data_IF_298775199104
#
_entry.id   IF_298775199104
#
_cell.length_a   1.000
_cell.length_b   1.000
_cell.length_c   1.000
_cell.angle_alpha   90.00
_cell.angle_beta   90.00
_cell.angle_gamma   90.00
#
_symmetry.space_group_name_H-M   'P 1'
#
loop_
_entity.id
_entity.type
_entity.pdbx_description
1 polymer ?
#
# COMPACT_ATOMS: atom_id res chain seq x y z
N UNK A 1 0.22 -28.69 15.62
CA UNK A 1 1.32 -27.61 14.29
C UNK A 1 2.03 -26.69 14.96
N UNK A 2 3.35 -26.36 14.89
CA UNK A 2 3.64 -25.47 14.66
C UNK A 2 3.19 -24.53 14.30
N UNK A 3 3.17 -22.85 14.26
CA UNK A 3 3.10 -22.14 13.73
C UNK A 3 4.16 -21.41 12.65
N UNK A 4 4.45 -21.18 11.13
CA UNK A 4 5.00 -20.79 10.68
C UNK A 4 5.49 -19.84 11.05
N UNK A 5 7.38 -19.22 11.07
CA UNK A 5 7.97 -18.34 12.08
C UNK A 5 8.16 -17.50 10.49
N UNK A 6 7.77 -15.73 10.88
CA UNK A 6 8.03 -15.25 9.43
C UNK A 6 9.02 -14.45 9.89
N UNK A 7 10.18 -14.82 9.27
CA UNK A 7 11.60 -13.32 9.99
C UNK A 7 11.40 -12.03 9.27
N UNK A 8 11.35 -11.17 10.43
CA UNK A 8 11.87 -9.81 9.70
C UNK A 8 12.08 -9.18 8.98
N UNK A 9 11.55 -8.51 7.76
CA UNK A 9 12.55 -8.24 6.84
C UNK A 9 13.58 -7.21 7.03
N UNK A 10 14.96 -7.59 6.10
CA UNK A 10 15.80 -6.56 6.22
C UNK A 10 15.90 -5.15 6.61
N UNK A 11 16.09 -4.63 7.13
CA UNK A 11 16.49 -3.93 7.99
C UNK A 11 15.48 -3.04 9.09
N UNK A 12 14.60 -4.27 9.49
CA UNK A 12 13.51 -3.70 10.41
C UNK A 12 14.38 -3.38 11.74
N UNK A 13 13.99 -2.44 12.49
CA UNK A 13 14.92 -2.19 13.74
C UNK A 13 13.89 -3.57 14.64
N UNK A 14 14.79 -3.16 15.98
CA UNK A 14 13.86 -4.01 16.99
C UNK A 14 12.62 -2.87 17.64
N UNK A 15 11.58 -3.91 17.80
CA UNK A 15 10.42 -2.96 18.90
C UNK A 15 11.61 -2.27 20.36
N UNK A 16 11.46 -1.23 21.17
CA UNK A 16 12.12 -0.57 21.93
C UNK A 16 11.15 0.91 21.99
N UNK A 17 12.12 1.45 22.66
CA UNK A 17 12.11 2.90 23.26
C UNK A 17 12.13 3.77 21.87
N UNK A 18 11.53 5.13 21.95
CA UNK A 18 12.17 6.07 20.88
C UNK A 18 13.66 6.50 20.81
N UNK A 19 14.51 6.67 19.42
CA UNK A 19 15.68 6.55 19.65
C UNK A 19 15.90 7.89 18.70
N UNK A 20 16.61 8.63 18.89
CA UNK A 20 16.94 9.93 17.92
C UNK A 20 18.48 9.56 17.41
N UNK A 21 18.58 10.28 16.45
CA UNK A 21 19.81 10.51 15.89
C UNK A 21 19.79 12.24 15.02
N UNK A 22 20.85 12.52 14.25
CA UNK A 22 21.02 13.42 12.97
C UNK A 22 19.85 14.00 12.06
N UNK A 23 18.91 12.07 12.03
CA UNK A 23 18.02 12.11 11.04
C UNK A 23 16.39 12.43 11.59
N UNK A 24 16.50 12.68 13.26
CA UNK A 24 15.44 12.97 14.22
C UNK A 24 14.97 11.23 14.57
N UNK A 25 13.92 11.31 14.86
CA UNK A 25 13.47 10.60 15.99
C UNK A 25 13.02 9.40 14.92
N UNK A 26 13.50 7.79 15.85
CA UNK A 26 12.32 6.56 14.93
C UNK A 26 11.92 6.29 15.74
N UNK A 27 10.78 5.48 15.87
CA UNK A 27 9.56 5.38 16.68
C UNK A 27 8.98 3.78 16.20
N UNK A 28 9.41 2.96 17.46
CA UNK A 28 9.03 1.50 16.94
C UNK A 28 7.91 0.68 18.14
N UNK A 29 7.78 1.54 19.28
CA UNK A 29 6.88 0.85 19.97
C UNK A 29 5.16 1.03 19.35
N UNK A 30 4.65 0.09 19.12
CA UNK A 30 3.17 -0.15 18.84
C UNK A 30 1.95 1.14 19.67
N UNK A 31 2.52 1.47 20.95
CA UNK A 31 1.88 2.50 21.67
C UNK A 31 2.22 3.97 21.18
N UNK A 32 3.68 3.84 20.82
CA UNK A 32 4.34 5.21 20.93
C UNK A 32 3.93 5.48 19.41
N UNK A 33 4.23 4.92 17.94
CA UNK A 33 3.75 4.95 16.90
C UNK A 33 2.32 5.66 17.36
N UNK A 34 1.32 4.83 17.54
CA UNK A 34 -0.08 5.10 17.35
C UNK A 34 -0.51 6.48 18.36
N UNK A 35 0.21 6.81 19.78
CA UNK A 35 0.23 8.36 19.86
C UNK A 35 0.64 9.17 18.86
N UNK A 36 1.40 9.19 18.24
CA UNK A 36 2.14 9.94 17.24
C UNK A 36 1.09 10.03 16.15
N UNK A 37 0.54 8.82 15.37
CA UNK A 37 -0.58 9.01 14.87
C UNK A 37 -2.05 9.95 14.97
N UNK A 38 -1.76 10.01 16.25
CA UNK A 38 -3.14 10.64 16.63
C UNK A 38 -3.06 12.14 17.11
N UNK A 39 -1.65 12.30 17.21
CA UNK A 39 -1.31 13.61 18.16
C UNK A 39 -1.32 14.43 16.97
N UNK A 40 -2.24 15.83 16.99
CA UNK A 40 -2.45 16.60 16.29
C UNK A 40 -1.34 17.92 15.72
N UNK A 41 -0.44 17.73 17.05
CA UNK A 41 1.45 18.65 16.59
C UNK A 41 1.87 17.15 16.05
N UNK A 42 1.65 16.41 15.21
CA UNK A 42 2.48 15.43 14.49
C UNK A 42 1.84 15.73 13.41
N UNK A 43 2.74 16.57 12.67
CA UNK A 43 1.91 17.15 11.03
C UNK A 43 3.00 16.05 10.09
N UNK A 44 1.67 16.01 8.71
CA UNK A 44 2.77 15.26 7.50
C UNK A 44 3.31 16.30 6.73
N UNK A 45 4.30 16.49 6.60
CA UNK A 45 5.37 17.56 5.71
C UNK A 45 4.40 17.83 4.60
N UNK A 46 3.70 19.49 4.34
CA UNK A 46 2.76 19.81 3.36
C UNK A 46 3.83 19.76 1.87
N UNK A 47 2.89 19.55 0.84
CA UNK A 47 3.90 19.88 -0.42
C UNK A 47 3.35 21.11 -0.67
N UNK A 48 4.37 22.20 -1.14
CA UNK A 48 3.90 23.37 -2.09
C UNK A 48 2.81 23.16 -3.19
N UNK A 49 2.18 24.48 -3.47
CA UNK A 49 1.26 24.63 -4.33
C UNK A 49 1.92 24.56 -5.66
N UNK A 50 1.30 24.58 -6.67
CA UNK A 50 1.97 24.22 -8.14
C UNK A 50 1.33 24.37 -8.97
N UNK A 51 1.10 25.48 -10.55
CA UNK A 51 -0.35 24.92 -11.69
C UNK A 51 -0.23 23.48 -11.71
N UNK A 52 -1.84 23.43 -11.87
CA UNK A 52 -1.98 22.24 -12.41
C UNK A 52 -1.33 21.25 -13.74
N UNK A 53 -1.63 20.23 -13.77
CA UNK A 53 -1.13 19.10 -14.88
C UNK A 53 0.29 18.48 -14.51
N UNK A 54 0.92 18.49 -13.77
CA UNK A 54 2.23 17.75 -12.65
C UNK A 54 2.33 17.14 -11.65
N UNK A 55 2.80 16.54 -11.28
CA UNK A 55 3.22 15.75 -10.10
C UNK A 55 2.71 16.70 -8.49
N UNK A 56 3.58 17.55 -9.14
CA UNK A 56 3.72 18.86 -7.94
C UNK A 56 2.45 19.52 -7.41
N UNK A 57 1.53 19.47 -8.79
CA UNK A 57 0.36 20.16 -8.33
C UNK A 57 -0.78 18.56 -7.66
N UNK A 58 -0.55 17.79 -8.06
CA UNK A 58 -1.13 16.32 -7.89
C UNK A 58 -0.81 16.01 -6.02
N UNK A 59 0.21 16.32 -5.64
CA UNK A 59 0.75 15.97 -4.35
C UNK A 59 0.19 17.29 -3.64
N UNK A 60 -0.01 18.66 -4.34
CA UNK A 60 -0.73 19.80 -3.54
C UNK A 60 -1.93 19.47 -3.35
N UNK A 61 -2.69 18.88 -4.28
CA UNK A 61 -4.30 19.06 -3.74
C UNK A 61 -5.03 17.41 -3.59
N UNK A 62 -4.04 16.69 -2.70
CA UNK A 62 -4.76 15.53 -2.72
C UNK A 62 -4.30 15.50 -1.22
N UNK A 63 -5.16 14.83 -0.13
CA UNK A 63 -5.34 15.06 1.06
C UNK A 63 -4.19 14.57 2.03
N UNK A 64 -2.90 13.50 1.24
CA UNK A 64 -2.09 12.72 2.17
C UNK A 64 -1.16 13.70 2.54
N UNK A 65 -0.77 14.89 1.93
CA UNK A 65 0.25 15.92 2.08
C UNK A 65 -0.43 17.21 1.78
N UNK A 66 -1.59 17.30 2.61
CA UNK A 66 -2.55 18.52 2.71
C UNK A 66 -1.93 18.86 4.22
N UNK A 67 -1.54 20.53 4.23
CA UNK A 67 -1.85 20.82 5.77
C UNK A 67 -3.24 20.52 6.80
N UNK A 68 -2.99 20.88 7.91
CA UNK A 68 -4.00 20.53 8.93
C UNK A 68 -5.09 21.27 8.49
N UNK A 69 -5.44 22.34 8.04
CA UNK A 69 -6.05 23.07 8.33
C UNK A 69 -7.26 22.55 6.65
N UNK A 70 -6.47 22.30 5.54
CA UNK A 70 -7.15 21.55 4.57
C UNK A 70 -7.49 20.07 4.28
N UNK A 71 -6.73 19.56 5.64
CA UNK A 71 -7.00 18.10 5.75
C UNK A 71 -8.23 17.14 5.12
N UNK A 72 -9.05 17.73 6.46
CA UNK A 72 -10.17 17.05 6.21
C UNK A 72 -11.48 17.25 4.95
N UNK A 73 -11.20 18.53 4.61
CA UNK A 73 -12.62 18.57 2.85
C UNK A 73 -11.81 18.29 2.10
N UNK A 74 -10.24 17.72 1.63
CA UNK A 74 -9.66 17.03 0.68
C UNK A 74 -9.66 15.31 1.31
N UNK A 75 -10.03 15.07 2.69
CA UNK A 75 -10.20 14.05 2.34
C UNK A 75 -11.71 13.50 2.28
N UNK A 76 -12.57 14.45 2.71
CA UNK A 76 -13.72 14.28 2.72
C UNK A 76 -13.71 14.02 0.89
N UNK A 77 -13.23 14.45 -0.17
CA UNK A 77 -13.83 14.43 -1.70
C UNK A 77 -12.82 13.04 -1.66
N UNK A 78 -12.02 12.46 -1.28
CA UNK A 78 -11.40 11.17 -1.63
C UNK A 78 -12.06 10.18 -1.00
N UNK A 79 -13.14 10.13 0.01
CA UNK A 79 -14.10 9.32 0.79
C UNK A 79 -14.63 9.37 -0.08
N UNK A 80 -15.49 10.33 -0.64
CA UNK A 80 -17.00 10.11 -0.86
C UNK A 80 -16.78 9.63 -2.71
N UNK A 81 -15.32 9.65 -3.19
CA UNK A 81 -15.12 8.93 -4.52
C UNK A 81 -14.84 7.76 -3.87
N UNK A 82 -14.55 6.84 -2.82
CA UNK A 82 -14.42 5.55 -2.05
C UNK A 82 -15.89 5.20 -1.82
N UNK A 83 -16.38 5.48 -1.63
CA UNK A 83 -17.97 5.75 -0.84
C UNK A 83 -19.12 4.97 -2.09
N UNK A 84 -18.60 4.98 -3.26
CA UNK A 84 -18.90 4.92 -4.61
C UNK A 84 -18.95 3.32 -4.93
N UNK A 85 -17.86 2.76 -4.45
CA UNK A 85 -17.36 1.58 -5.00
C UNK A 85 -17.54 0.14 -3.83
N UNK A 86 -18.48 -0.33 -3.84
CA UNK A 86 -18.66 -1.51 -3.34
C UNK A 86 -17.42 -2.40 -3.02
N UNK A 87 -16.44 -2.50 -1.83
CA UNK A 87 -15.73 -3.85 -1.60
C UNK A 87 -15.71 -5.04 -2.22
N UNK A 88 -17.40 -5.47 -2.43
CA UNK A 88 -17.49 -6.88 -2.48
C UNK A 88 -17.65 -7.27 -3.85
N UNK A 89 -17.84 -5.70 -5.15
CA UNK A 89 -18.18 -6.06 -6.24
C UNK A 89 -16.76 -5.87 -6.84
N UNK A 90 -15.78 -5.20 -6.04
CA UNK A 90 -14.11 -5.01 -6.40
C UNK A 90 -13.55 -6.33 -6.77
N UNK A 91 -13.71 -6.88 -5.43
CA UNK A 91 -13.39 -8.28 -5.31
C UNK A 91 -14.12 -9.65 -6.23
N UNK A 92 -14.96 -9.40 -6.90
CA UNK A 92 -15.48 -10.17 -7.34
C UNK A 92 -15.04 -9.65 -8.92
N UNK A 93 -14.79 -8.80 -9.43
CA UNK A 93 -14.27 -8.05 -10.54
C UNK A 93 -12.87 -8.32 -10.65
N UNK A 94 -12.14 -8.29 -9.53
CA UNK A 94 -10.48 -8.48 -9.32
C UNK A 94 -10.58 -10.32 -9.37
N UNK A 95 -11.11 -10.78 -9.18
CA UNK A 95 -11.38 -12.30 -9.46
C UNK A 95 -11.35 -12.87 -10.73
N UNK A 96 -12.56 -11.98 -11.71
CA UNK A 96 -13.03 -12.65 -13.17
C UNK A 96 -11.77 -11.74 -13.74
N UNK A 97 -11.22 -10.93 -13.37
CA UNK A 97 -10.33 -10.20 -14.25
C UNK A 97 -8.90 -11.55 -13.93
N UNK A 98 -8.63 -11.83 -12.93
CA UNK A 98 -7.56 -12.55 -12.43
C UNK A 98 -7.33 -14.07 -13.04
N UNK A 99 -8.59 -14.52 -12.90
CA UNK A 99 -9.07 -15.80 -14.01
C UNK A 99 -8.59 -15.54 -15.34
N UNK A 100 -9.44 -14.31 -15.92
CA UNK A 100 -9.26 -14.28 -17.33
C UNK A 100 -7.64 -14.71 -17.71
N UNK A 101 -6.84 -13.92 -16.64
CA UNK A 101 -5.32 -13.78 -17.66
C UNK A 101 -4.59 -14.75 -16.86
N UNK A 102 -4.64 -15.84 -15.74
CA UNK A 102 -4.75 -17.23 -16.11
C UNK A 102 -5.16 -18.12 -16.59
N UNK A 103 -5.88 -17.75 -17.52
CA UNK A 103 -6.53 -18.70 -18.42
C UNK A 103 -6.04 -18.53 -20.11
N UNK A 104 -5.56 -17.04 -20.22
CA UNK A 104 -4.97 -16.74 -21.31
C UNK A 104 -3.39 -17.32 -21.02
N UNK A 105 -2.65 -17.22 -19.92
CA UNK A 105 -1.28 -17.91 -19.49
C UNK A 105 -1.40 -19.48 -20.09
N UNK A 106 -2.64 -20.04 -19.51
CA UNK A 106 -2.63 -21.31 -19.64
C UNK A 106 -2.90 -21.97 -21.08
N UNK A 107 -3.06 -21.58 -22.22
CA UNK A 107 -4.12 -21.10 -23.80
C UNK A 107 -2.75 -21.29 -24.68
N UNK A 108 -1.88 -20.39 -23.58
CA UNK A 108 -0.25 -19.88 -24.89
C UNK A 108 0.65 -21.66 -25.38
N UNK A 109 0.58 -21.23 -26.29
CA UNK A 109 1.36 -22.25 -26.75
C UNK A 109 2.89 -23.12 -26.47
N UNK A 110 3.73 -21.94 -25.97
CA UNK A 110 4.77 -21.92 -25.23
C UNK A 110 5.16 -22.33 -23.89
N UNK A 111 4.59 -23.22 -23.53
CA UNK A 111 4.65 -23.79 -22.02
C UNK A 111 4.61 -22.67 -20.96
N UNK A 112 3.74 -22.21 -20.63
CA UNK A 112 3.03 -21.50 -20.48
C UNK A 112 2.44 -21.48 -19.15
N UNK A 113 2.45 -22.29 -18.23
CA UNK A 113 2.40 -22.93 -16.96
C UNK A 113 2.39 -21.40 -15.90
N UNK A 114 3.55 -20.68 -16.25
CA UNK A 114 4.36 -19.86 -15.10
C UNK A 114 3.82 -18.12 -15.67
N UNK A 115 3.33 -17.72 -14.71
CA UNK A 115 2.99 -16.38 -14.16
C UNK A 115 3.43 -15.88 -13.22
N UNK A 116 3.74 -14.18 -14.02
CA UNK A 116 4.72 -13.38 -12.96
C UNK A 116 3.46 -12.46 -12.13
N UNK A 117 3.42 -12.94 -10.73
CA UNK A 117 2.46 -12.33 -10.25
C UNK A 117 2.75 -11.01 -9.92
N UNK A 118 3.88 -10.24 -9.76
CA UNK A 118 5.09 -9.06 -9.29
C UNK A 118 4.44 -8.38 -10.63
N UNK A 119 4.38 -8.53 -12.00
CA UNK A 119 4.20 -7.40 -13.33
C UNK A 119 2.43 -7.79 -13.78
N UNK A 120 2.22 -9.24 -13.43
CA UNK A 120 0.77 -9.19 -14.52
C UNK A 120 -0.53 -9.33 -13.86
N UNK A 121 -0.12 -9.24 -12.45
CA UNK A 121 -1.43 -9.27 -11.39
C UNK A 121 -1.28 -8.60 -10.89
N UNK A 122 -0.54 -8.36 -9.44
CA UNK A 122 -0.23 -7.58 -8.70
C UNK A 122 -0.52 -6.08 -8.45
N UNK A 123 -0.01 -5.58 -9.20
CA UNK A 123 -0.16 -4.36 -10.18
C UNK A 123 -0.74 -4.12 -10.97
N UNK A 124 -1.82 -4.91 -11.58
CA UNK A 124 -2.15 -4.69 -12.77
C UNK A 124 -3.69 -5.19 -12.62
N UNK A 125 -4.01 -6.19 -12.02
CA UNK A 125 -5.23 -5.97 -11.86
C UNK A 125 -6.26 -5.27 -11.12
N UNK A 126 -5.37 -4.90 -9.49
CA UNK A 126 -5.83 -4.07 -8.49
C UNK A 126 -6.29 -2.32 -9.14
N UNK A 127 -5.28 -2.03 -10.46
CA UNK A 127 -5.30 -0.60 -11.06
C UNK A 127 -6.15 -0.48 -11.94
N UNK A 128 -6.19 -1.61 -13.18
CA UNK A 128 -7.20 -1.35 -14.10
C UNK A 128 -8.75 -1.45 -13.08
N UNK A 129 -8.89 -2.81 -12.29
CA UNK A 129 -10.01 -2.31 -11.07
C UNK A 129 -10.41 -1.11 -10.84
N UNK A 130 -9.61 -0.33 -10.47
CA UNK A 130 -9.94 0.98 -9.78
C UNK A 130 -9.95 1.81 -10.44
N UNK A 131 -9.17 1.93 -11.88
CA UNK A 131 -9.20 2.92 -12.62
C UNK A 131 -10.72 2.54 -13.98
N UNK A 132 -11.09 1.35 -13.92
CA UNK A 132 -12.28 1.60 -14.14
C UNK A 132 -13.67 1.95 -13.87
N UNK A 133 -13.67 1.50 -12.33
CA UNK A 133 -14.41 1.78 -11.27
C UNK A 133 -14.64 3.41 -11.17
N UNK A 134 -13.44 4.28 -11.12
CA UNK A 134 -12.65 5.23 -11.24
C UNK A 134 -13.73 6.67 -12.47
N UNK A 135 -13.75 5.51 -13.25
CA UNK A 135 -14.29 6.45 -14.57
C UNK A 135 -13.41 6.68 -15.34
N UNK A 136 -11.70 6.23 -15.48
CA UNK A 136 -11.14 6.57 -16.48
C UNK A 136 -11.28 5.87 -17.61
N UNK A 137 -10.97 6.46 -19.20
CA UNK A 137 -11.70 6.09 -20.53
C UNK A 137 -10.78 5.23 -20.80
N UNK A 138 -9.89 4.63 -20.36
CA UNK A 138 -8.57 3.58 -21.03
C UNK A 138 -8.14 3.35 -19.41
N UNK A 139 -8.69 1.83 -18.85
CA UNK A 139 -8.38 1.45 -17.58
C UNK A 139 -6.79 0.75 -17.94
N UNK A 140 -6.29 0.20 -18.53
CA UNK A 140 -5.23 -1.05 -19.44
C UNK A 140 -4.21 0.48 -19.63
N UNK A 141 -4.57 1.54 -20.23
CA UNK A 141 -3.46 2.56 -20.37
C UNK A 141 -2.95 2.73 -18.80
N UNK A 142 -4.12 3.42 -18.28
CA UNK A 142 -3.43 4.02 -16.56
C UNK A 142 -2.82 3.36 -15.85
N UNK A 143 -2.45 1.86 -15.94
CA UNK A 143 -1.60 1.12 -15.21
C UNK A 143 -0.47 1.52 -15.28
N UNK A 144 0.38 2.03 -16.63
CA UNK A 144 1.38 2.22 -16.75
C UNK A 144 1.83 3.67 -16.36
N UNK A 145 0.82 4.68 -16.55
CA UNK A 145 0.59 6.23 -16.27
C UNK A 145 0.68 6.05 -14.56
N UNK A 146 0.29 5.75 -13.75
CA UNK A 146 -0.20 5.43 -12.24
C UNK A 146 1.05 4.85 -11.86
N UNK A 147 1.52 3.94 -12.50
CA UNK A 147 2.84 3.39 -11.85
C UNK A 147 4.16 4.48 -12.42
N UNK A 148 4.14 4.98 -13.53
CA UNK A 148 5.50 6.19 -13.52
C UNK A 148 5.04 7.52 -12.39
N UNK A 149 3.77 7.61 -12.06
CA UNK A 149 3.39 9.07 -10.95
C UNK A 149 4.01 7.91 -9.79
N UNK A 150 3.56 6.84 -9.68
CA UNK A 150 4.04 6.34 -8.05
C UNK A 150 5.38 6.14 -7.81
N UNK A 151 6.26 5.96 -8.63
CA UNK A 151 7.56 6.10 -8.96
C UNK A 151 8.69 7.03 -8.26
N UNK A 152 7.78 8.50 -8.67
CA UNK A 152 8.14 9.83 -7.98
C UNK A 152 7.33 10.06 -7.27
N UNK A 153 6.51 9.68 -6.52
CA UNK A 153 5.05 10.67 -5.36
C UNK A 153 5.56 10.65 -4.49
N UNK A 154 6.54 10.19 -3.89
CA UNK A 154 7.42 10.42 -2.27
C UNK A 154 8.63 11.51 -2.90
N UNK A 155 9.01 12.82 -1.79
CA UNK A 155 9.91 13.28 -2.04
C UNK A 155 11.28 12.92 -2.48
N UNK A 156 12.10 13.27 -2.77
CA UNK A 156 13.51 12.52 -3.49
C UNK A 156 13.79 12.03 -4.34
N UNK A 157 12.61 11.55 -5.21
CA UNK A 157 12.49 11.19 -6.98
C UNK A 157 13.67 12.32 -7.48
N UNK A 158 14.76 11.28 -8.56
CA UNK A 158 15.19 11.77 -9.58
C UNK A 158 14.61 13.06 -10.18
N UNK A 159 15.25 13.68 -11.42
CA UNK A 159 14.65 14.67 -11.61
C UNK A 159 13.91 14.00 -13.34
N UNK A 160 14.54 12.81 -14.11
CA UNK A 160 13.71 12.46 -14.99
C UNK A 160 12.86 11.46 -14.60
N UNK A 161 12.48 10.74 -13.35
CA UNK A 161 11.56 10.50 -12.99
C UNK A 161 10.67 11.53 -12.97
N UNK A 162 10.89 12.27 -12.22
CA UNK A 162 10.01 13.63 -11.99
C UNK A 162 9.28 14.02 -13.04
N UNK A 163 9.75 14.01 -14.37
CA UNK A 163 9.80 14.53 -15.41
C UNK A 163 8.72 13.88 -16.56
N UNK A 164 9.00 12.05 -15.90
CA UNK A 164 8.48 11.17 -16.47
C UNK A 164 6.38 11.01 -15.84
N UNK A 165 6.58 11.09 -14.38
CA UNK A 165 5.64 11.41 -13.91
C UNK A 165 4.49 12.92 -13.76
N UNK A 166 5.13 13.80 -14.59
CA UNK A 166 4.43 14.97 -15.43
C UNK A 166 3.75 14.74 -16.11
N UNK A 167 4.37 14.31 -17.10
CA UNK A 167 3.74 13.34 -18.45
C UNK A 167 2.84 12.44 -18.21
N UNK A 168 2.95 11.80 -16.86
CA UNK A 168 2.07 10.40 -16.84
C UNK A 168 0.74 11.31 -16.20
N UNK A 169 1.05 12.47 -15.45
CA UNK A 169 -0.31 13.13 -14.68
C UNK A 169 -1.04 13.79 -15.67
N UNK A 170 -0.64 13.76 -16.62
CA UNK A 170 -1.45 14.71 -18.08
C UNK A 170 -1.92 13.75 -18.41
N UNK A 171 -0.87 12.49 -18.94
CA UNK A 171 -2.22 11.64 -19.44
C UNK A 171 -3.40 11.07 -18.46
N UNK A 172 -3.18 10.92 -17.56
CA UNK A 172 -4.28 10.52 -16.39
C UNK A 172 -5.46 11.51 -16.45
N UNK A 173 -4.84 12.90 -16.12
CA UNK A 173 -5.96 13.69 -16.56
C UNK A 173 -6.73 13.98 -17.80
N UNK A 174 -6.04 13.59 -19.04
CA UNK A 174 -6.84 13.46 -20.40
C UNK A 174 -8.07 12.50 -20.37
N UNK A 175 -7.53 11.21 -19.66
CA UNK A 175 -7.96 9.73 -19.40
C UNK A 175 -9.65 10.41 -18.12
N UNK A 176 -9.46 11.21 -17.54
CA UNK A 176 -10.52 11.52 -16.32
C UNK A 176 -11.61 12.01 -16.87
N UNK A 177 -12.67 11.71 -16.40
CA UNK A 177 -14.05 12.24 -16.36
C UNK A 177 -14.18 13.51 -16.26
N UNK A 178 -14.60 14.48 -16.85
CA UNK A 178 -14.88 15.80 -16.34
C UNK A 178 -15.19 15.96 -14.82
N UNK A 179 -14.49 16.77 -14.10
CA UNK A 179 -14.64 16.86 -12.71
C UNK A 179 -13.97 17.95 -12.37
N UNK A 180 -14.42 18.84 -11.36
CA UNK A 180 -13.63 20.23 -10.42
C UNK A 180 -12.09 19.20 -10.66
N UNK A 181 -10.66 20.08 -10.46
CA UNK A 181 -9.77 19.74 -10.80
C UNK A 181 -9.52 18.91 -9.29
N UNK A 182 -9.73 19.87 -8.02
CA UNK A 182 -9.43 18.93 -6.89
C UNK A 182 -10.05 17.33 -6.97
N UNK A 183 -11.29 17.17 -7.30
CA UNK A 183 -11.85 16.22 -7.36
C UNK A 183 -11.23 14.99 -7.97
N UNK A 184 -10.97 15.63 -9.36
CA UNK A 184 -10.09 14.67 -10.55
C UNK A 184 -8.55 14.22 -9.86
N UNK A 185 -8.09 15.58 -9.08
CA UNK A 185 -6.91 15.08 -7.96
C UNK A 185 -6.89 13.89 -7.09
N UNK A 186 -8.06 14.23 -6.47
CA UNK A 186 -8.34 13.26 -5.44
C UNK A 186 -8.17 11.90 -5.73
N UNK A 187 -9.50 11.65 -7.24
CA UNK A 187 -9.68 10.23 -7.64
C UNK A 187 -7.87 9.57 -8.46
N UNK A 188 -6.94 10.20 -9.02
CA UNK A 188 -5.92 10.22 -9.42
C UNK A 188 -4.85 9.51 -7.90
N UNK A 189 -4.57 10.41 -7.13
CA UNK A 189 -4.71 10.48 -6.00
C UNK A 189 -4.40 8.74 -4.83
N UNK A 190 -6.08 8.28 -5.01
CA UNK A 190 -6.24 7.52 -4.87
C UNK A 190 -6.11 5.71 -5.95
N UNK A 191 -5.48 6.12 -7.13
CA UNK A 191 -5.16 4.84 -8.02
C UNK A 191 -3.63 5.28 -7.67
N UNK A 192 -2.75 6.17 -7.16
CA UNK A 192 -1.22 5.98 -7.42
C UNK A 192 -0.85 6.09 -5.67
N UNK A 193 -1.79 6.06 -4.72
CA UNK A 193 -1.19 5.39 -3.22
C UNK A 193 -1.90 3.65 -3.35
N UNK A 194 -2.49 3.64 -3.84
CA UNK A 194 -3.20 2.27 -3.96
C UNK A 194 -1.88 1.55 -4.67
N UNK A 195 -1.09 1.80 -5.77
CA UNK A 195 -0.78 1.23 -6.64
C UNK A 195 0.11 0.09 -6.16
N UNK A 196 1.74 0.68 -5.37
CA UNK A 196 2.30 0.18 -4.60
C UNK A 196 2.09 -0.97 -3.41
N UNK A 197 0.97 -0.30 -2.26
CA UNK A 197 0.73 -1.02 -1.33
C UNK A 197 -0.06 -2.17 -1.79
N UNK A 198 -1.35 -2.19 -2.33
CA UNK A 198 -1.74 -3.00 -2.94
C UNK A 198 -1.28 -4.05 -3.73
N UNK A 199 -0.01 -4.02 -4.67
CA UNK A 199 0.59 -4.65 -4.96
C UNK A 199 1.42 -5.27 -4.13
N UNK A 200 2.19 -4.92 -2.91
CA UNK A 200 2.89 -5.52 -2.47
C UNK A 200 2.03 -6.48 -1.26
N UNK A 201 1.26 -6.04 -1.15
CA UNK A 201 0.29 -7.19 0.11
C UNK A 201 0.19 -7.83 -0.92
N UNK A 202 -0.59 -8.01 -2.10
CA UNK A 202 -0.94 -9.50 -3.16
C UNK A 202 0.56 -10.09 -3.48
N UNK A 203 1.79 -9.62 -3.58
CA UNK A 203 3.37 -9.92 -3.52
C UNK A 203 3.33 -11.07 -2.45
N UNK A 204 3.19 -10.34 -0.97
CA UNK A 204 3.99 -10.80 -0.06
C UNK A 204 2.26 -11.89 0.92
N UNK A 205 0.93 -11.76 0.69
CA UNK A 205 0.04 -12.72 0.61
C UNK A 205 0.58 -14.16 -0.47
N UNK A 206 1.22 -13.68 -1.30
CA UNK A 206 1.42 -15.23 -2.19
C UNK A 206 2.46 -16.01 -1.69
N UNK A 207 4.05 -14.82 -1.44
CA UNK A 207 5.25 -15.29 -1.11
C UNK A 207 4.85 -16.44 0.64
N UNK A 208 4.25 -15.68 1.44
CA UNK A 208 3.73 -16.66 2.80
C UNK A 208 2.52 -17.20 2.62
N UNK A 209 1.59 -17.25 1.74
CA UNK A 209 -0.13 -17.96 2.01
C UNK A 209 -0.24 -18.80 0.81
N UNK A 210 0.70 -19.27 0.14
CA UNK A 210 -0.08 -19.47 -1.37
C UNK A 210 0.09 -21.46 -1.12
N UNK A 211 1.21 -21.50 -0.32
CA UNK A 211 0.81 -23.11 0.48
C UNK A 211 0.16 -23.51 2.34
N UNK A 212 -0.02 -22.07 2.32
CA UNK A 212 -1.10 -22.20 3.49
C UNK A 212 -2.15 -23.12 3.62
N UNK A 213 -2.93 -23.30 4.17
CA UNK A 213 -3.83 -24.82 4.63
C UNK A 213 -5.23 -24.28 3.92
N UNK A 214 -6.00 -25.49 2.78
CA UNK A 214 -7.14 -24.90 2.37
C UNK A 214 -8.22 -24.37 3.29
N UNK A 215 -8.13 -24.29 4.30
CA UNK A 215 -9.44 -23.74 5.36
C UNK A 215 -8.87 -23.02 5.79
N UNK A 216 -7.83 -22.01 5.58
CA UNK A 216 -7.59 -20.97 6.07
C UNK A 216 -8.05 -19.81 5.30
N UNK A 217 -9.17 -19.09 5.42
CA UNK A 217 -9.77 -18.04 4.79
C UNK A 217 -8.67 -16.97 4.59
N UNK A 218 -8.93 -16.31 3.18
CA UNK A 218 -7.88 -15.32 2.28
C UNK A 218 -7.99 -14.02 2.96
N UNK A 219 -9.04 -13.54 3.84
CA UNK A 219 -9.11 -12.10 4.48
C UNK A 219 -8.21 -12.13 5.91
N UNK A 220 -8.43 -13.42 6.29
CA UNK A 220 -7.58 -14.48 7.67
C UNK A 220 -5.76 -13.96 7.02
N UNK A 221 -5.41 -14.56 6.35
CA UNK A 221 -4.31 -14.83 5.54
C UNK A 221 -3.94 -13.01 5.69
N UNK A 222 -4.12 -12.25 5.07
CA UNK A 222 -4.11 -11.00 4.61
C UNK A 222 -3.97 -9.99 5.96
N UNK A 223 -4.80 -10.41 6.80
CA UNK A 223 -4.81 -9.23 7.74
C UNK A 223 -3.48 -9.69 8.83
N UNK A 224 -3.14 -11.33 8.54
CA UNK A 224 -1.85 -11.61 9.43
C UNK A 224 -0.45 -11.16 8.60
N UNK A 225 -1.06 -11.61 7.14
CA UNK A 225 0.51 -10.56 6.26
C UNK A 225 0.52 -9.42 6.57
N UNK A 226 -0.26 -8.32 6.38
CA UNK A 226 -0.16 -7.11 6.84
C UNK A 226 0.57 -6.95 7.73
N UNK A 227 0.39 -7.37 9.07
CA UNK A 227 1.28 -7.12 10.01
C UNK A 227 2.81 -7.89 10.33
N UNK A 228 3.03 -9.21 9.58
CA UNK A 228 4.35 -9.71 9.21
C UNK A 228 5.28 -9.56 8.10
N UNK A 229 4.57 -8.82 7.64
CA UNK A 229 5.28 -7.91 6.26
C UNK A 229 4.55 -6.90 5.39
N UNK A 230 4.42 -5.96 6.17
CA UNK A 230 3.79 -4.93 5.66
C UNK A 230 4.02 -4.06 4.60
N UNK A 231 3.49 -4.28 3.69
CA UNK A 231 3.97 -3.42 2.17
C UNK A 231 4.50 -1.85 2.48
N UNK A 232 3.64 -1.02 3.44
CA UNK A 232 4.05 -0.15 3.91
C UNK A 232 4.63 0.10 5.36
N UNK A 233 6.24 -0.04 5.15
CA UNK A 233 6.90 0.02 6.34
C UNK A 233 6.82 1.26 7.10
N UNK A 234 7.34 2.11 6.74
CA UNK A 234 6.94 3.40 7.07
C UNK A 234 6.22 4.66 7.06
N UNK A 235 6.27 5.29 8.21
CA UNK A 235 5.45 6.63 7.65
C UNK A 235 6.49 7.87 8.59
N UNK A 236 6.26 8.88 8.31
CA UNK A 236 6.84 10.24 8.64
C UNK A 236 6.14 11.50 9.08
N UNK A 237 6.45 12.02 10.03
CA UNK A 237 5.82 13.16 10.79
C UNK A 237 6.63 14.04 11.08
N UNK A 238 6.38 15.63 11.17
CA UNK A 238 7.43 16.35 11.61
C UNK A 238 6.58 17.07 13.01
N UNK A 239 7.22 17.16 13.96
CA UNK A 239 6.56 18.29 14.89
C UNK A 239 6.25 19.73 14.57
N UNK A 240 5.29 19.99 14.77
CA UNK A 240 4.25 20.94 14.43
C UNK A 240 4.53 21.95 16.08
N UNK A 241 4.45 21.50 16.75
CA UNK A 241 4.65 22.36 18.27
C UNK A 241 5.29 21.20 19.42
N UNK A 242 5.75 21.77 20.39
CA UNK A 242 7.01 20.90 21.58
C UNK A 242 6.12 20.13 22.06
N UNK A 243 6.34 18.48 22.09
CA UNK A 243 5.75 17.05 22.42
C UNK A 243 6.78 16.57 23.30
N UNK A 244 6.35 15.80 23.91
CA UNK A 244 7.00 14.53 24.65
C UNK A 244 6.66 13.29 24.19
N UNK A 245 7.73 12.25 23.72
CA UNK A 245 7.53 11.45 22.87
C UNK A 245 8.41 10.20 24.48
N UNK A 246 8.02 9.30 25.19
CA UNK A 246 7.76 8.18 25.85
C UNK A 246 9.18 8.86 26.58
N UNK A 247 9.10 9.99 27.72
CA UNK A 247 9.22 11.00 28.31
C UNK A 247 10.67 12.18 27.85
N UNK A 248 10.66 11.84 26.45
CA UNK A 248 11.64 12.43 25.94
C UNK A 248 11.38 13.58 25.27
N UNK A 249 11.78 15.16 25.10
CA UNK A 249 11.61 16.28 24.84
C UNK A 249 11.48 15.86 23.43
N UNK A 250 10.60 16.63 22.44
CA UNK A 250 10.68 16.25 20.99
C UNK A 250 10.22 17.95 20.59
N UNK A 251 11.59 18.88 20.01
CA UNK A 251 11.13 20.18 19.18
C UNK A 251 10.68 20.01 18.04
N UNK A 252 10.24 21.12 18.50
CA UNK A 252 9.58 21.78 16.70
C UNK A 252 10.38 21.89 15.43
N UNK A 253 10.03 20.95 14.13
CA UNK A 253 10.58 20.53 13.05
C UNK A 253 11.38 19.32 13.33
N UNK A 254 11.57 18.86 14.03
CA UNK A 254 11.82 17.55 14.48
C UNK A 254 11.12 16.47 13.43
N UNK A 255 11.83 15.36 12.95
CA UNK A 255 11.09 14.51 12.26
C UNK A 255 11.02 13.25 13.00
N UNK A 256 10.32 12.54 12.59
CA UNK A 256 9.53 11.31 12.96
C UNK A 256 9.06 10.22 12.10
N UNK A 257 10.25 9.06 12.02
CA UNK A 257 10.07 7.92 10.97
C UNK A 257 9.48 7.05 12.43
N UNK A 258 7.91 6.63 11.62
CA UNK A 258 7.16 5.33 12.46
C UNK A 258 7.48 4.33 11.94
N UNK A 259 8.02 3.21 12.59
CA UNK A 259 8.03 2.19 11.78
C UNK A 259 6.86 0.99 11.99
N UNK A 260 6.63 1.05 10.95
CA UNK A 260 4.96 -0.17 11.07
C UNK A 260 5.27 -1.41 11.19
N UNK A 261 6.49 -1.56 10.15
CA UNK A 261 7.31 -2.94 10.31
C UNK A 261 7.80 -3.25 11.90
N UNK A 262 8.37 -2.67 12.74
CA UNK A 262 8.89 -2.80 13.93
C UNK A 262 7.71 -2.83 14.93
N UNK A 263 6.66 -1.96 14.75
CA UNK A 263 5.54 -1.51 15.72
C UNK A 263 4.53 -2.91 15.90
N UNK A 264 4.45 -3.54 14.19
CA UNK A 264 3.33 -4.54 14.33
C UNK A 264 3.94 -5.76 14.76
N UNK A 265 5.29 -5.85 15.00
CA UNK A 265 6.51 -7.22 16.02
C UNK A 265 6.24 -6.33 17.12
N UNK A 266 5.40 -5.49 18.07
CA UNK A 266 5.67 -5.26 19.30
C UNK A 266 4.78 -6.66 20.29
N UNK A 267 6.02 -7.05 21.01
CA UNK A 267 5.47 -7.94 22.04
C UNK A 267 4.56 -7.73 23.35
N UNK A 268 4.56 -6.74 23.41
CA UNK A 268 3.88 -5.77 24.68
C UNK A 268 2.27 -6.21 24.31
N UNK A 269 1.77 -6.15 22.43
CA UNK A 269 0.75 -6.30 21.59
C UNK A 269 0.47 -7.63 20.90
N UNK A 270 1.55 -7.77 20.54
CA UNK A 270 1.46 -8.87 19.87
C UNK A 270 2.50 -10.55 20.25
N UNK A 271 1.70 -11.35 21.02
CA UNK A 271 2.32 -12.60 21.76
C UNK A 271 3.02 -13.34 20.84
N UNK A 272 4.20 -13.81 20.59
CA UNK A 272 5.22 -14.74 19.76
C UNK A 272 5.18 -13.48 18.04
N UNK A 273 5.31 -12.48 18.34
CA UNK A 273 5.47 -11.55 17.36
C UNK A 273 6.00 -11.71 16.00
N UNK A 274 6.87 -12.48 15.65
CA UNK A 274 7.12 -13.94 14.67
C UNK A 274 6.40 -14.52 13.90
N UNK A 275 5.95 -15.32 15.14
CA UNK A 275 4.62 -16.21 14.43
C UNK A 275 3.64 -16.11 13.75
N UNK A 276 3.00 -16.68 12.65
CA UNK A 276 1.99 -16.59 12.07
C UNK A 276 0.90 -17.36 13.37
N UNK A 277 0.17 -16.12 13.24
CA UNK A 277 -1.27 -16.55 14.02
C UNK A 277 -2.69 -15.79 13.44
N UNK A 278 -3.30 -16.81 12.42
CA UNK A 278 -4.55 -16.60 12.23
C UNK A 278 -5.33 -15.77 13.73
N UNK A 279 -6.13 -14.79 13.25
CA UNK A 279 -7.28 -14.03 14.16
C UNK A 279 -7.09 -13.29 15.26
N UNK A 280 -5.82 -12.66 15.15
CA UNK A 280 -4.89 -12.03 16.17
C UNK A 280 -6.28 -10.61 16.84
N UNK A 281 -6.19 -10.40 17.54
CA UNK A 281 -7.52 -9.44 18.29
C UNK A 281 -7.14 -7.76 18.22
N UNK A 282 -5.96 -7.91 17.72
CA UNK A 282 -4.92 -6.57 17.59
C UNK A 282 -4.94 -6.24 16.10
N UNK A 283 -5.32 -4.92 15.40
CA UNK A 283 -5.77 -4.36 14.17
C UNK A 283 -3.77 -4.06 13.88
N UNK A 284 -3.03 -5.01 12.81
CA UNK A 284 -1.68 -3.84 12.22
C UNK A 284 -2.14 -2.75 12.17
N UNK A 285 -1.28 -1.60 11.98
CA UNK A 285 -1.06 -0.67 11.84
C UNK A 285 -0.31 -0.07 10.47
N UNK A 286 -0.48 -1.04 9.49
CA UNK A 286 0.12 -0.91 8.31
C UNK A 286 -1.01 0.22 7.44
N UNK A 287 -2.42 0.23 7.87
CA UNK A 287 -3.32 1.18 7.32
C UNK A 287 -3.01 2.47 8.15
N UNK A 288 -2.32 2.45 9.03
CA UNK A 288 -2.37 3.87 10.35
C UNK A 288 -3.21 3.43 10.93
N UNK A 289 -3.41 5.11 11.86
CA UNK A 289 -4.41 5.41 12.83
C UNK A 289 -4.79 6.84 12.81
N UNK A 290 -5.89 6.91 13.55
CA UNK A 290 -6.14 8.64 13.70
C UNK A 290 -6.51 8.81 12.07
N UNK A 291 -6.66 10.49 12.30
CA UNK A 291 -7.34 11.08 11.31
C UNK A 291 -6.69 10.87 9.44
N UNK A 292 -5.98 10.54 10.09
CA UNK A 292 -5.07 10.40 8.77
C UNK A 292 -4.69 8.48 8.09
N UNK A 293 -5.23 7.90 8.83
CA UNK A 293 -5.61 6.42 8.96
C UNK A 293 -6.14 6.01 7.32
N UNK A 294 -5.99 5.20 6.48
CA UNK A 294 -6.07 4.86 5.56
C UNK A 294 -7.59 4.91 4.77
N UNK A 295 -8.23 5.94 4.07
CA UNK A 295 -9.42 5.68 3.50
C UNK A 295 -10.18 4.35 2.96
N UNK A 296 -8.70 3.79 2.31
CA UNK A 296 -9.26 2.86 0.75
C UNK A 296 -8.81 1.41 1.45
N UNK A 297 -8.66 1.29 2.85
CA UNK A 297 -8.26 -0.05 3.57
C UNK A 297 -9.20 -1.41 3.08
N UNK A 298 -10.67 -1.00 3.27
CA UNK A 298 -11.79 -2.27 2.90
C UNK A 298 -11.56 -2.20 1.16
N UNK A 299 -11.17 -1.61 0.40
CA UNK A 299 -11.53 -1.53 -0.82
C UNK A 299 -9.68 -2.29 -1.39
N UNK A 300 -8.95 -1.81 -1.12
CA UNK A 300 -7.18 -2.37 -0.96
C UNK A 300 -7.53 -4.09 -0.38
N UNK A 301 -8.17 -4.23 0.52
CA UNK A 301 -8.17 -5.50 1.18
C UNK A 301 -9.17 -6.57 0.56
N UNK A 302 -10.04 -5.83 -0.23
CA UNK A 302 -11.07 -6.64 -1.18
C UNK A 302 -10.56 -7.05 -2.70
N UNK A 303 -9.88 -5.89 -3.19
CA UNK A 303 -8.93 -6.25 -4.49
C UNK A 303 -7.99 -7.31 -4.20
N UNK A 304 -7.52 -7.20 -2.72
CA UNK A 304 -5.92 -8.29 -2.99
C UNK A 304 -6.92 -9.53 -2.83
N UNK A 305 -7.61 -10.24 -1.66
CA UNK A 305 -8.62 -10.94 -1.61
C UNK A 305 -8.71 -11.55 -2.92
N UNK A 306 -9.60 -10.90 -3.99
CA UNK A 306 -10.13 -11.23 -5.06
C UNK A 306 -8.90 -12.32 -6.11
N UNK A 307 -7.50 -11.19 -5.78
CA UNK A 307 -6.48 -12.04 -6.60
C UNK A 307 -5.83 -13.33 -5.71
N UNK A 308 -5.47 -12.88 -4.57
CA UNK A 308 -5.03 -14.28 -3.45
C UNK A 308 -5.95 -15.03 -3.65
N UNK A 309 -6.95 -15.02 -3.47
CA UNK A 309 -8.41 -15.87 -3.40
C UNK A 309 -7.99 -17.31 -4.66
N UNK A 310 -8.12 -16.43 -6.01
CA UNK A 310 -7.68 -17.34 -7.21
C UNK A 310 -6.54 -17.68 -7.39
N UNK A 311 -5.42 -17.06 -7.19
CA UNK A 311 -4.17 -17.57 -7.25
C UNK A 311 -3.76 -18.83 -6.05
N UNK A 312 -4.31 -19.21 -4.99
CA UNK A 312 -4.42 -20.28 -3.81
C UNK A 312 -5.08 -21.40 -4.43
N UNK A 313 -6.19 -21.32 -5.22
CA UNK A 313 -7.25 -22.00 -6.15
C UNK A 313 -6.55 -22.70 -7.50
N UNK A 314 -5.50 -21.89 -7.61
CA UNK A 314 -5.21 -22.52 -9.07
C UNK A 314 -3.87 -22.75 -9.23
N UNK A 315 -2.82 -21.76 -8.73
CA UNK A 315 -1.78 -22.01 -8.65
C UNK A 315 -0.63 -22.59 -6.98
N UNK A 316 0.85 -22.96 -7.51
CA UNK A 316 1.18 -23.40 -6.11
C UNK A 316 2.74 -22.47 -6.54
N UNK A 317 3.40 -22.49 -5.57
CA UNK A 317 4.61 -21.83 -5.91
C UNK A 317 5.16 -22.14 -7.21
N UNK A 318 6.10 -21.57 -8.02
CA UNK A 318 7.22 -21.82 -8.59
C UNK A 318 8.39 -22.29 -7.84
N UNK A 319 8.78 -22.94 -7.84
CA UNK A 319 10.18 -23.24 -7.03
C UNK A 319 11.29 -22.79 -7.31
N UNK A 320 12.83 -22.58 -6.60
CA UNK A 320 13.73 -21.80 -6.77
C UNK A 320 14.03 -22.00 -8.42
N UNK A 321 13.80 -21.11 -9.29
CA UNK A 321 14.86 -21.07 -10.18
C UNK A 321 16.04 -21.05 -9.82
N UNK A 322 16.92 -22.32 -10.68
CA UNK A 322 18.48 -22.38 -10.11
C UNK A 322 18.67 -20.80 -10.78
N UNK A 323 19.78 -20.34 -10.46
CA UNK A 323 20.96 -19.71 -10.74
C UNK A 323 20.42 -17.73 -11.18
N UNK A 324 19.19 -17.92 -11.22
CA UNK A 324 18.85 -16.05 -11.66
C UNK A 324 19.12 -15.15 -10.22
N UNK A 325 19.09 -13.85 -10.74
CA UNK A 325 19.34 -12.95 -9.45
C UNK A 325 17.81 -12.84 -9.00
N UNK A 326 17.48 -11.91 -8.11
CA UNK A 326 16.05 -11.87 -7.38
C UNK A 326 14.67 -11.61 -8.71
N UNK A 327 14.39 -12.58 -9.15
CA UNK A 327 13.58 -13.02 -10.27
C UNK A 327 12.41 -12.05 -10.07
N UNK A 328 11.00 -11.76 -10.43
CA UNK A 328 9.79 -11.49 -10.37
C UNK A 328 9.49 -12.70 -9.91
N UNK A 329 8.23 -12.48 -8.70
CA UNK A 329 7.66 -13.95 -7.80
C UNK A 329 6.56 -14.25 -8.85
N UNK A 330 7.16 -15.79 -9.17
CA UNK A 330 5.95 -16.37 -10.35
C UNK A 330 5.33 -17.66 -9.78
N UNK A 331 4.27 -18.14 -9.91
CA UNK A 331 3.69 -18.90 -9.71
C UNK A 331 3.89 -19.98 -10.89
N UNK A 332 3.29 -21.00 -10.52
CA UNK A 332 2.75 -22.33 -11.61
C UNK A 332 1.38 -22.84 -11.14
N UNK A 333 0.67 -22.81 -12.91
CA UNK A 333 -0.74 -23.24 -12.66
C UNK A 333 -0.57 -24.66 -12.11
N UNK A 334 -2.33 -24.72 -11.79
CA UNK A 334 -2.62 -26.43 -11.03
C UNK A 334 -3.15 -26.96 -12.18
#
# INVERSE_FOLDING_TARGET
MDSPTITAAPGTPPCGPPTSDDGGWVVTRYADVVSVLTDPRCVVPPAEEAPEGGLAWLRASVSRFSPPARHAARRAVGVAALDTLDPRELRVIAERLTGRILDRAASADNGGDRVDVTGDLARRVPLVVLAERLGLADSAAAVAEVTAVAAAYHPGAGPAAVRRADRAVAALLAMSPPAPAEVTANRLGLLVQAADATAGLIVAAVRHGLDAPDGLETDVLLAEVLRLDPPVRVTRRVAADPLTLDGQPVRVGERLLLRFDAANRDPAVFPEPDCFRAGRANAALTFGAGPRGCPGQRHALALAAGVVGVLRRRCRPAGPAPDVPPTPLEVILR
#
